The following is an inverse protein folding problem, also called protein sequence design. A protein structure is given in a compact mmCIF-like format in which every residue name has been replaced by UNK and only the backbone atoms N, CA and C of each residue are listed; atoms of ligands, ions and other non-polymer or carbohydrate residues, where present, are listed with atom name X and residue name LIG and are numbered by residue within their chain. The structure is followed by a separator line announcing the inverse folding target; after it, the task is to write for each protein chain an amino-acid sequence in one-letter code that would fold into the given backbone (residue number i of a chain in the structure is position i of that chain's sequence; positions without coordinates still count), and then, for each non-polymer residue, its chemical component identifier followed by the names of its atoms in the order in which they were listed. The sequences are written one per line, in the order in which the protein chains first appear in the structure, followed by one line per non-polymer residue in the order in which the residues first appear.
data_IF_198409526425
#
_entry.id   IF_198409526425
#
_cell.length_a   1.000
_cell.length_b   1.000
_cell.length_c   1.000
_cell.angle_alpha   90.00
_cell.angle_beta   90.00
_cell.angle_gamma   90.00
#
_symmetry.space_group_name_H-M   'P 1'
#
loop_
_entity.id
_entity.type
_entity.pdbx_description
1 polymer ?
#
# COMPACT_ATOMS: atom_id res chain seq x y z
N UNK A 1 -17.75 3.02 -11.15
CA UNK A 1 -16.78 2.41 -10.68
C UNK A 1 -15.66 2.31 -11.96
N UNK A 2 -14.22 3.03 -11.82
CA UNK A 2 -13.16 2.88 -12.81
C UNK A 2 -12.81 1.14 -12.84
N UNK A 3 -12.78 0.76 -14.27
CA UNK A 3 -12.50 -0.31 -14.82
C UNK A 3 -11.33 -0.26 -14.43
N UNK A 4 -10.76 -0.92 -13.29
CA UNK A 4 -9.12 -1.26 -12.77
C UNK A 4 -8.72 -2.80 -13.85
N UNK A 5 -9.05 -3.43 -14.47
CA UNK A 5 -8.31 -4.22 -15.32
C UNK A 5 -7.71 -3.81 -16.51
N UNK A 6 -7.69 -2.44 -16.80
CA UNK A 6 -7.39 -1.29 -18.02
C UNK A 6 -5.71 -0.96 -17.02
N UNK A 7 -5.37 -0.88 -15.92
CA UNK A 7 -4.79 -0.44 -15.17
C UNK A 7 -3.31 -1.52 -14.82
N UNK A 8 -2.42 -0.42 -15.47
CA UNK A 8 -0.46 -1.82 -15.45
C UNK A 8 -0.61 -2.69 -14.21
N UNK A 9 -0.26 -3.53 -14.34
CA UNK A 9 -0.06 -4.77 -13.20
C UNK A 9 0.80 -3.37 -12.14
N UNK A 10 0.52 -4.37 -10.74
CA UNK A 10 1.41 -3.36 -9.68
C UNK A 10 2.75 -4.16 -9.72
N UNK A 11 3.57 -2.92 -9.43
CA UNK A 11 4.91 -2.91 -9.93
C UNK A 11 5.49 -3.70 -8.99
N UNK A 12 7.19 -4.55 -8.89
CA UNK A 12 7.62 -4.99 -7.97
C UNK A 12 8.05 -4.14 -6.94
N UNK A 13 8.61 -3.21 -6.96
CA UNK A 13 8.87 -1.82 -5.52
C UNK A 13 7.61 -1.86 -4.99
N UNK A 14 6.51 -1.71 -5.40
CA UNK A 14 5.12 -1.25 -4.56
C UNK A 14 5.00 -2.95 -3.92
N UNK A 15 4.90 -3.93 -4.72
CA UNK A 15 4.20 -5.39 -4.13
C UNK A 15 5.41 -5.43 -2.92
N UNK A 16 6.55 -5.29 -3.07
CA UNK A 16 8.18 -5.45 -1.95
C UNK A 16 7.49 -4.38 -1.16
N UNK A 17 7.48 -3.12 -0.97
CA UNK A 17 7.39 -2.37 0.33
C UNK A 17 6.30 -2.66 0.97
N UNK A 18 4.87 -3.20 0.08
CA UNK A 18 3.88 -3.24 1.16
C UNK A 18 3.90 -4.73 1.74
N UNK A 19 4.43 -5.54 1.27
CA UNK A 19 4.61 -7.07 1.49
C UNK A 19 5.74 -6.77 3.11
N UNK A 20 6.30 -5.55 2.99
CA UNK A 20 7.30 -5.35 4.24
C UNK A 20 6.58 -4.92 5.13
N UNK A 21 5.33 -3.40 4.52
CA UNK A 21 5.18 -3.22 5.67
C UNK A 21 4.06 -4.18 6.30
N UNK A 22 3.54 -5.57 5.67
CA UNK A 22 2.41 -6.22 6.29
C UNK A 22 3.71 -7.18 6.79
N UNK A 23 5.19 -6.89 7.22
CA UNK A 23 5.53 -7.94 7.73
C UNK A 23 5.77 -9.67 7.30
N UNK A 24 5.08 -9.27 5.73
CA UNK A 24 4.78 -11.15 5.22
C UNK A 24 6.38 -11.71 4.79
N UNK A 25 7.70 -11.05 5.28
CA UNK A 25 8.69 -11.60 5.20
C UNK A 25 9.01 -12.56 6.52
N UNK A 26 8.86 -12.10 7.59
CA UNK A 26 8.64 -12.69 8.57
C UNK A 26 7.89 -13.50 8.91
N UNK A 27 6.51 -13.60 8.63
CA UNK A 27 5.15 -14.06 8.85
C UNK A 27 5.00 -15.38 8.00
N UNK A 28 4.81 -15.15 6.38
CA UNK A 28 3.88 -16.30 5.61
C UNK A 28 5.65 -16.69 4.85
N UNK A 29 6.54 -16.20 4.71
CA UNK A 29 7.57 -16.63 4.02
C UNK A 29 8.51 -17.58 4.24
N UNK A 30 8.13 -18.81 3.55
CA UNK A 30 9.41 -19.83 4.07
C UNK A 30 10.73 -20.09 4.15
N UNK A 31 11.14 -18.94 3.34
CA UNK A 31 12.92 -19.06 2.86
C UNK A 31 13.42 -18.01 4.14
N UNK A 32 14.51 -18.91 4.83
CA UNK A 32 15.03 -18.33 6.37
C UNK A 32 15.78 -17.22 6.62
N UNK A 33 16.39 -16.62 4.96
CA UNK A 33 16.80 -15.71 4.86
C UNK A 33 15.88 -14.41 4.47
N UNK A 34 15.20 -14.55 3.91
CA UNK A 34 14.01 -13.62 3.92
C UNK A 34 13.24 -13.23 5.40
N UNK A 35 13.36 -13.90 6.30
CA UNK A 35 13.11 -13.86 7.53
C UNK A 35 13.15 -13.39 8.14
N UNK A 36 14.81 -13.43 8.33
CA UNK A 36 16.02 -13.42 8.69
C UNK A 36 16.05 -11.35 8.64
N UNK A 37 15.88 -10.79 7.61
CA UNK A 37 15.92 -9.78 6.46
C UNK A 37 14.95 -8.83 7.11
N UNK A 38 13.85 -9.65 7.23
CA UNK A 38 12.34 -8.98 7.24
C UNK A 38 12.57 -8.30 5.92
N UNK A 39 12.48 -8.79 4.76
CA UNK A 39 12.72 -8.18 3.72
C UNK A 39 12.28 -9.63 2.39
N UNK A 40 11.45 -10.10 1.25
CA UNK A 40 11.53 -11.03 0.24
C UNK A 40 12.64 -10.87 -0.37
N UNK A 41 13.91 -11.46 -0.75
CA UNK A 41 14.97 -10.98 -1.57
C UNK A 41 14.53 -12.71 -2.72
N UNK A 42 13.50 -13.04 -2.72
CA UNK A 42 13.26 -13.58 -3.93
C UNK A 42 11.88 -13.45 -4.85
N UNK A 43 12.14 -13.24 -5.88
CA UNK A 43 11.18 -12.58 -6.84
C UNK A 43 10.83 -13.52 -7.79
N UNK A 44 9.81 -13.77 -8.08
CA UNK A 44 9.32 -14.76 -9.64
C UNK A 44 9.81 -14.26 -10.91
N UNK A 45 10.35 -14.68 -11.55
CA UNK A 45 10.96 -14.30 -13.12
C UNK A 45 10.04 -13.60 -14.12
N UNK A 46 9.08 -14.54 -13.86
CA UNK A 46 7.80 -14.43 -14.92
C UNK A 46 6.76 -12.88 -14.42
N UNK A 47 6.46 -12.80 -13.51
CA UNK A 47 5.89 -11.51 -13.00
C UNK A 47 6.44 -10.29 -11.76
N UNK A 48 7.56 -10.96 -11.64
CA UNK A 48 8.40 -10.28 -10.28
C UNK A 48 7.58 -9.73 -8.96
N UNK A 49 6.72 -11.09 -8.71
CA UNK A 49 6.21 -11.04 -7.33
C UNK A 49 7.44 -11.77 -6.26
N UNK A 50 7.22 -11.15 -5.47
CA UNK A 50 7.54 -11.78 -3.95
C UNK A 50 7.18 -12.79 -4.01
N UNK A 51 7.95 -13.72 -3.61
CA UNK A 51 7.75 -15.62 -3.07
C UNK A 51 6.67 -15.25 -2.04
N UNK A 52 6.81 -14.59 -1.06
CA UNK A 52 6.09 -14.40 0.21
C UNK A 52 4.49 -14.43 -0.09
N UNK A 53 4.40 -13.91 -1.31
CA UNK A 53 3.10 -13.75 -1.65
C UNK A 53 2.26 -15.42 -1.94
N UNK A 54 3.11 -16.10 -2.53
CA UNK A 54 2.38 -17.33 -2.87
C UNK A 54 1.87 -18.59 -1.60
N UNK A 55 2.49 -17.82 -0.31
CA UNK A 55 2.36 -18.43 0.93
C UNK A 55 0.85 -17.98 1.34
N UNK A 56 0.56 -16.98 0.84
CA UNK A 56 -1.01 -16.61 0.88
C UNK A 56 -1.80 -17.42 0.54
N UNK A 57 -3.27 -17.33 1.60
CA UNK A 57 -4.39 -18.19 0.83
C UNK A 57 -5.50 -17.25 0.12
N UNK A 58 -6.07 -17.52 -0.81
CA UNK A 58 -7.23 -16.43 -1.39
C UNK A 58 -7.26 -15.58 -0.84
N UNK A 59 -8.26 -15.43 0.19
CA UNK A 59 -8.70 -14.39 0.94
C UNK A 59 -7.19 -13.17 1.79
N UNK A 60 -6.65 -13.74 2.31
CA UNK A 60 -5.19 -13.38 2.19
C UNK A 60 -4.74 -12.50 1.38
N UNK A 61 -4.39 -13.01 0.38
CA UNK A 61 -3.75 -12.53 -0.75
C UNK A 61 -4.78 -11.48 -1.19
N UNK A 62 -6.46 -11.80 -1.90
CA UNK A 62 -6.94 -10.32 -1.99
C UNK A 62 -6.93 -9.31 -1.39
N UNK A 63 -6.92 -9.45 -0.01
CA UNK A 63 -6.98 -8.63 1.15
C UNK A 63 -5.60 -7.65 0.75
N UNK A 64 -4.41 -8.49 0.48
CA UNK A 64 -3.06 -8.26 0.32
C UNK A 64 -3.09 -7.07 -1.05
N UNK A 65 -3.82 -7.44 -2.27
CA UNK A 65 -3.97 -6.97 -3.55
C UNK A 65 -4.76 -5.97 -3.57
N UNK A 66 -5.58 -5.68 -2.36
CA UNK A 66 -6.24 -4.52 -2.36
C UNK A 66 -5.93 -3.59 -1.62
N UNK A 67 -4.86 -3.69 -0.83
CA UNK A 67 -4.03 -2.78 -0.20
C UNK A 67 -3.33 -2.32 -1.39
N UNK A 68 -2.60 -3.04 -1.75
CA UNK A 68 -1.57 -2.88 -2.66
C UNK A 68 -2.29 -1.86 -4.07
N UNK A 69 -3.36 -1.87 -4.25
CA UNK A 69 -4.18 -1.15 -4.82
C UNK A 69 -4.26 0.57 -4.33
N UNK A 70 -4.22 -0.04 -3.28
CA UNK A 70 -4.75 1.56 -2.14
C UNK A 70 -3.15 2.38 -1.98
N UNK A 71 -2.34 1.24 -2.27
CA UNK A 71 -0.94 2.02 -2.05
C UNK A 71 -0.37 3.06 -3.37
N UNK A 72 -1.01 2.18 -4.11
CA UNK A 72 -0.57 2.91 -6.06
C UNK A 72 -1.58 4.18 -6.61
N UNK A 73 -2.91 3.72 -5.20
CA UNK A 73 -4.02 5.37 -5.69
C UNK A 73 -3.26 6.13 -5.29
N UNK A 74 -2.60 5.94 -4.02
CA UNK A 74 -2.04 7.26 -3.30
C UNK A 74 -1.01 7.63 -3.32
N UNK A 75 0.08 6.79 -4.01
CA UNK A 75 1.28 6.91 -5.00
C UNK A 75 1.28 7.89 -6.07
N UNK A 76 0.31 7.56 -6.47
CA UNK A 76 -0.43 8.30 -8.11
C UNK A 76 -1.29 9.64 -8.01
N UNK A 77 -1.87 9.75 -7.11
CA UNK A 77 -3.04 10.55 -7.22
C UNK A 77 -2.84 11.56 -5.60
N UNK A 78 -1.95 11.39 -4.74
CA UNK A 78 -1.34 12.38 -3.90
C UNK A 78 -0.61 13.40 -4.15
N UNK A 79 -1.69 14.50 -4.88
CA UNK A 79 -0.67 15.56 -4.66
C UNK A 79 -1.62 16.66 -4.29
N UNK A 80 -1.00 18.23 -3.94
CA UNK A 80 -1.22 19.45 -3.15
C UNK A 80 -3.06 19.71 -4.05
N UNK A 81 -2.79 19.57 -4.89
CA UNK A 81 -4.22 20.06 -6.05
C UNK A 81 -4.83 18.35 -6.36
N UNK A 82 -4.64 17.30 -6.44
CA UNK A 82 -5.48 16.42 -6.14
C UNK A 82 -7.30 16.98 -5.24
N UNK A 83 -7.96 16.16 -6.03
CA UNK A 83 -9.27 16.33 -5.13
C UNK A 83 -9.53 14.95 -3.90
N UNK A 84 -8.61 14.19 -3.84
CA UNK A 84 -8.67 13.11 -2.68
C UNK A 84 -7.32 13.28 -2.04
N UNK A 85 -8.14 13.46 -0.82
CA UNK A 85 -7.05 13.55 0.51
C UNK A 85 -7.03 12.22 0.98
N UNK A 86 -7.54 11.05 1.05
CA UNK A 86 -7.77 9.58 1.55
C UNK A 86 -7.41 9.78 3.04
N UNK A 87 -8.52 10.60 3.68
CA UNK A 87 -8.82 11.16 4.27
C UNK A 87 -9.92 10.68 5.43
N UNK A 88 -10.40 9.19 5.05
CA UNK A 88 -12.04 8.58 5.39
C UNK A 88 -12.15 8.90 6.91
N UNK A 89 -13.70 9.37 7.02
CA UNK A 89 -14.02 9.57 8.55
C UNK A 89 -14.18 8.30 9.45
N UNK A 90 -14.16 7.17 8.83
CA UNK A 90 -14.10 5.97 9.43
C UNK A 90 -12.71 5.62 10.04
N UNK A 91 -12.78 5.06 10.92
CA UNK A 91 -11.16 4.57 11.57
C UNK A 91 -10.10 3.83 11.36
N UNK A 92 -10.85 2.45 10.85
CA UNK A 92 -10.23 1.26 10.33
C UNK A 92 -9.78 1.60 8.86
N UNK A 93 -10.91 2.20 8.10
CA UNK A 93 -10.16 2.66 6.56
C UNK A 93 -9.24 4.22 6.92
N UNK A 94 -9.23 4.64 7.67
CA UNK A 94 -8.03 5.32 8.13
C UNK A 94 -6.75 5.16 8.33
N UNK A 95 -6.69 4.53 9.24
CA UNK A 95 -5.70 3.67 9.79
C UNK A 95 -5.20 2.83 8.20
N UNK A 96 -6.14 1.78 7.40
CA UNK A 96 -5.55 1.58 6.34
C UNK A 96 -4.92 2.76 5.36
N UNK A 97 -5.15 3.71 5.07
CA UNK A 97 -4.76 4.85 4.61
C UNK A 97 -3.87 5.73 5.47
N UNK A 98 -3.66 5.26 6.18
CA UNK A 98 -2.23 6.01 6.93
C UNK A 98 -1.28 4.97 6.61
N UNK A 99 -1.52 3.55 7.30
CA UNK A 99 -0.65 3.01 6.54
C UNK A 99 -0.14 2.66 5.23
N UNK A 100 -1.01 3.12 4.46
CA UNK A 100 -0.67 2.95 2.95
C UNK A 100 0.38 4.37 2.17
N UNK A 101 -0.26 5.63 2.74
CA UNK A 101 0.83 6.91 2.78
C UNK A 101 1.95 6.58 3.53
N UNK A 102 2.48 5.94 4.05
CA UNK A 102 3.66 5.57 4.58
C UNK A 102 4.42 4.56 3.36
N UNK A 103 3.80 3.73 2.79
CA UNK A 103 4.30 2.59 1.95
C UNK A 103 4.71 3.48 0.57
N UNK A 104 3.35 4.59 0.05
CA UNK A 104 4.07 5.37 -1.32
C UNK A 104 4.34 6.12 -1.05
N UNK A 105 4.88 7.00 0.00
CA UNK A 105 6.24 7.69 0.49
C UNK A 105 7.56 6.94 0.14
N UNK A 106 7.75 5.81 0.42
CA UNK A 106 8.65 4.94 -0.03
C UNK A 106 9.15 4.70 -1.52
N UNK A 107 8.33 4.98 -1.65
CA UNK A 107 8.06 4.60 -3.43
C UNK A 107 8.40 5.49 -4.34
N UNK A 108 8.59 6.91 -3.39
CA UNK A 108 8.45 8.07 -4.53
C UNK A 108 10.14 8.58 -4.82
N UNK A 109 10.27 9.30 -5.82
CA UNK A 109 11.48 9.71 -6.40
C UNK A 109 11.49 10.84 -5.58
N UNK A 110 12.90 11.78 -5.03
CA UNK A 110 12.99 12.49 -4.75
C UNK A 110 12.48 13.94 -5.08
N UNK A 111 12.21 13.81 -6.52
CA UNK A 111 11.39 15.19 -7.23
C UNK A 111 9.89 14.63 -6.52
N UNK A 112 9.45 14.04 -6.22
CA UNK A 112 8.13 14.40 -5.89
C UNK A 112 7.71 14.39 -4.83
N UNK A 113 8.64 13.91 -3.71
CA UNK A 113 9.17 13.93 -2.52
C UNK A 113 7.92 15.61 -1.72
N UNK A 114 8.47 15.99 -1.78
CA UNK A 114 8.08 17.92 -1.89
C UNK A 114 6.52 18.10 -1.73
N UNK A 115 5.95 18.02 -3.00
CA UNK A 115 4.22 17.60 -3.37
C UNK A 115 3.69 16.45 -2.75
N UNK A 116 4.17 15.33 -2.23
CA UNK A 116 3.88 14.45 -1.53
C UNK A 116 3.98 15.29 0.01
N UNK A 117 4.99 15.65 0.68
CA UNK A 117 4.75 16.43 1.68
C UNK A 117 3.78 17.44 1.99
N UNK A 118 3.67 18.22 0.85
CA UNK A 118 2.29 19.03 1.26
C UNK A 118 1.19 18.49 1.12
N UNK A 119 1.24 17.24 0.46
CA UNK A 119 -0.13 17.04 0.37
C UNK A 119 -0.40 15.84 1.84
N UNK A 120 0.55 15.76 2.58
CA UNK A 120 0.24 15.13 3.33
C UNK A 120 -0.16 15.90 4.69
N UNK A 121 0.35 17.11 4.47
CA UNK A 121 -0.13 18.40 5.43
C UNK A 121 -1.09 18.73 5.47
N UNK A 122 -1.88 18.94 3.76
CA UNK A 122 -3.15 19.07 4.00
C UNK A 122 -3.98 18.05 4.73
N UNK A 123 -3.90 16.79 4.18
CA UNK A 123 -4.09 15.85 4.53
C UNK A 123 -4.51 15.36 6.26
N UNK A 124 -3.24 16.48 6.78
CA UNK A 124 -3.16 16.61 8.37
C UNK A 124 -4.17 17.04 8.90
N UNK A 125 -4.73 18.12 8.20
CA UNK A 125 -5.89 19.18 8.65
C UNK A 125 -7.29 18.83 8.56
N UNK A 126 -7.18 17.21 8.06
CA UNK A 126 -8.81 17.40 7.60
C UNK A 126 -9.27 16.42 9.41
N UNK A 127 -10.81 16.44 9.54
CA UNK A 127 -10.82 15.99 10.31
C UNK A 127 -10.41 14.86 11.00
N UNK A 128 -10.69 14.36 12.17
CA UNK A 128 -9.90 13.06 12.99
C UNK A 128 -11.46 12.22 12.74
N UNK A 129 -11.20 10.68 12.07
CA UNK A 129 -12.03 10.05 11.99
C UNK A 129 -13.11 9.75 12.88
N UNK A 130 -14.50 10.08 12.90
CA UNK A 130 -15.54 10.47 13.89
C UNK A 130 -16.43 8.85 14.19
N UNK A 131 -16.01 8.05 13.06
CA UNK A 131 -16.64 6.55 12.92
C UNK A 131 -16.40 5.48 13.07
N UNK A 132 -16.38 4.68 13.40
CA UNK A 132 -15.71 3.22 14.15
C UNK A 132 -15.84 2.62 12.53
N UNK A 133 -14.55 1.17 12.81
CA UNK A 133 -14.90 0.53 11.78
C UNK A 133 -14.64 0.69 10.66
N UNK A 134 -14.93 0.10 9.02
CA UNK A 134 -15.14 0.35 7.46
C UNK A 134 -16.47 1.03 7.39
N UNK A 135 -16.23 1.64 6.29
CA UNK A 135 -17.87 2.18 5.30
C UNK A 135 -18.47 0.66 5.16
N UNK A 136 -19.45 0.79 5.01
CA UNK A 136 -20.47 -0.30 4.47
C UNK A 136 -20.17 -0.54 3.36
N UNK A 137 -19.99 -1.66 2.89
CA UNK A 137 -19.81 -2.49 1.42
C UNK A 137 -21.15 -1.82 0.26
#
# INVERSE_FOLDING_TARGET
MFDRSRLPPLDQPLLSRTAEMLALPSRACFIRACRRARRCSFLYESDRQPCCLDNLDEEQRRLFDAFAELVRDIRDYSMPASKLLFASPWRGEREMQDAAVAVARSLLPKSRLRSFRAFVALRAKAPPPSLDGFPPA
#
